data_IF_310336582556
#
_entry.id   IF_310336582556
#
_cell.length_a   1.000
_cell.length_b   1.000
_cell.length_c   1.000
_cell.angle_alpha   90.00
_cell.angle_beta   90.00
_cell.angle_gamma   90.00
#
_symmetry.space_group_name_H-M   'P 1'
#
loop_
_entity.id
_entity.type
_entity.pdbx_description
1 polymer ?
#
# COMPACT_ATOMS: atom_id res chain seq x y z
N UNK A 1 -18.80 21.12 -3.65
CA UNK A 1 -17.00 20.30 -4.16
C UNK A 1 -17.16 20.88 -5.38
N UNK A 2 -15.94 21.29 -5.94
CA UNK A 2 -15.93 21.16 -7.55
C UNK A 2 -15.97 20.33 -8.30
N UNK A 3 -16.46 19.80 -9.23
CA UNK A 3 -17.04 18.53 -9.78
C UNK A 3 -15.68 18.16 -10.54
N UNK A 4 -14.81 19.31 -10.41
CA UNK A 4 -13.29 18.71 -10.93
C UNK A 4 -12.24 17.68 -10.10
N UNK A 5 -12.90 18.47 -8.94
CA UNK A 5 -11.78 17.43 -7.75
C UNK A 5 -12.32 16.14 -7.36
N UNK A 6 -11.42 14.83 -7.56
CA UNK A 6 -11.17 13.75 -7.72
C UNK A 6 -10.12 13.14 -5.97
N UNK A 7 -9.38 13.94 -5.60
CA UNK A 7 -9.13 13.90 -4.37
C UNK A 7 -8.89 15.12 -3.62
N UNK A 8 -9.46 15.05 -2.31
CA UNK A 8 -9.31 15.69 -1.29
C UNK A 8 -9.17 15.74 0.00
N UNK A 9 -7.87 16.13 0.19
CA UNK A 9 -7.33 16.14 1.81
C UNK A 9 -7.18 17.54 2.61
N UNK A 10 -8.00 16.93 3.95
CA UNK A 10 -8.33 17.92 4.50
C UNK A 10 -7.50 17.70 5.97
N UNK A 11 -6.71 18.69 6.40
CA UNK A 11 -5.86 18.55 7.87
C UNK A 11 -5.53 17.25 8.23
N UNK A 12 -4.70 17.00 6.93
CA UNK A 12 -4.69 15.49 7.46
C UNK A 12 -3.34 14.89 8.04
N UNK A 13 -3.09 14.02 9.43
CA UNK A 13 -2.14 14.03 9.86
C UNK A 13 -2.15 12.24 10.60
N UNK A 14 -0.92 11.94 10.69
CA UNK A 14 -0.95 10.70 11.01
C UNK A 14 0.57 10.92 12.08
N UNK A 15 -0.21 9.66 12.95
CA UNK A 15 1.19 10.18 14.23
C UNK A 15 1.86 8.19 14.14
N UNK A 16 2.77 7.92 14.78
CA UNK A 16 2.81 6.77 15.64
C UNK A 16 3.64 6.55 16.27
N UNK A 17 3.45 5.14 16.91
CA UNK A 17 4.15 5.56 18.21
C UNK A 17 5.14 4.50 18.24
N UNK A 18 6.26 4.82 18.93
CA UNK A 18 7.63 3.72 18.37
C UNK A 18 8.24 3.24 19.84
N UNK A 19 7.50 2.38 20.24
CA UNK A 19 7.73 1.41 21.51
C UNK A 19 8.68 0.28 21.08
N UNK A 20 9.05 -0.39 22.03
CA UNK A 20 9.98 -1.32 22.21
C UNK A 20 8.53 -2.61 21.85
N UNK A 21 8.98 -3.58 21.09
CA UNK A 21 7.64 -4.32 21.06
C UNK A 21 7.42 -5.20 22.13
N UNK A 22 6.11 -5.34 22.71
CA UNK A 22 6.25 -6.34 24.17
C UNK A 22 6.49 -7.78 23.15
N UNK A 23 8.18 -8.02 23.81
CA UNK A 23 8.18 -9.62 24.25
C UNK A 23 7.06 -10.04 24.18
N UNK A 24 7.29 -11.54 23.36
CA UNK A 24 6.26 -12.44 23.01
C UNK A 24 5.90 -13.20 25.00
N UNK A 25 5.57 -12.23 26.36
CA UNK A 25 5.75 -12.63 27.51
C UNK A 25 4.58 -13.68 27.59
N UNK A 26 5.04 -15.07 28.07
CA UNK A 26 4.38 -16.62 28.09
C UNK A 26 3.52 -15.51 29.16
N UNK A 27 2.22 -16.62 29.54
CA UNK A 27 1.29 -15.95 30.92
C UNK A 27 1.56 -15.76 32.10
N UNK A 28 2.62 -16.64 32.24
CA UNK A 28 3.43 -17.14 33.04
C UNK A 28 4.23 -15.67 33.81
N UNK A 29 4.90 -15.23 32.54
CA UNK A 29 5.75 -13.64 32.57
C UNK A 29 4.77 -12.68 33.10
N UNK A 30 3.46 -12.57 32.52
CA UNK A 30 2.86 -11.62 32.77
C UNK A 30 2.20 -11.78 34.48
N UNK A 31 1.89 -12.66 34.92
CA UNK A 31 1.63 -13.17 36.41
C UNK A 31 2.51 -12.64 37.52
N UNK A 32 3.77 -12.93 37.19
CA UNK A 32 4.68 -12.41 37.84
C UNK A 32 5.71 -10.71 38.25
N UNK A 33 5.30 -9.85 36.58
CA UNK A 33 5.27 -8.96 36.50
C UNK A 33 4.58 -7.79 36.76
N UNK A 34 3.39 -8.25 37.56
CA UNK A 34 1.98 -7.53 37.77
C UNK A 34 2.57 -6.50 38.80
N UNK A 35 2.95 -7.21 39.82
CA UNK A 35 3.53 -5.33 40.77
C UNK A 35 4.73 -4.49 40.57
N UNK A 36 5.50 -4.92 39.50
CA UNK A 36 6.26 -4.09 38.92
C UNK A 36 6.14 -3.23 37.75
N UNK A 37 4.47 -3.31 37.03
CA UNK A 37 4.22 -2.61 36.03
C UNK A 37 3.65 -1.20 36.57
N UNK A 38 3.24 -1.25 37.73
CA UNK A 38 2.72 -0.01 38.39
C UNK A 38 3.33 1.34 38.62
N UNK A 39 4.48 1.72 38.87
CA UNK A 39 5.64 2.34 38.49
C UNK A 39 6.38 2.84 37.41
N UNK A 40 6.62 1.67 36.30
CA UNK A 40 7.27 2.36 35.07
C UNK A 40 6.19 2.86 34.10
N UNK A 41 6.33 4.09 34.30
CA UNK A 41 6.18 5.05 32.71
C UNK A 41 6.56 4.65 31.65
N UNK A 42 6.27 3.76 30.75
CA UNK A 42 7.22 3.50 29.37
C UNK A 42 7.16 4.79 28.76
N UNK A 43 7.89 5.70 28.63
CA UNK A 43 7.77 6.45 27.60
C UNK A 43 7.98 6.39 25.90
N UNK A 44 6.60 6.36 25.20
CA UNK A 44 6.08 5.70 24.63
C UNK A 44 6.95 6.92 23.68
N UNK A 45 7.81 6.94 22.86
CA UNK A 45 8.03 8.26 21.77
C UNK A 45 7.52 8.14 20.91
N UNK A 46 6.33 8.97 20.68
CA UNK A 46 5.45 9.35 19.25
C UNK A 46 5.80 10.32 18.39
N UNK A 47 5.53 9.96 16.90
CA UNK A 47 6.10 9.81 16.07
C UNK A 47 5.51 10.81 15.26
N UNK A 48 5.29 11.47 14.43
CA UNK A 48 4.26 12.44 13.33
C UNK A 48 5.22 12.58 12.05
N UNK A 49 4.58 11.07 11.07
CA UNK A 49 4.74 11.16 9.84
C UNK A 49 4.29 12.12 9.14
N UNK A 50 3.12 12.76 9.83
CA UNK A 50 2.31 13.48 8.53
C UNK A 50 1.63 14.62 9.71
N UNK A 51 1.57 16.05 9.13
CA UNK A 51 1.12 17.01 10.08
C UNK A 51 0.12 17.76 9.67
N UNK A 52 -0.93 18.17 9.33
CA UNK A 52 -1.64 18.76 9.07
C UNK A 52 -1.52 19.51 7.63
N UNK A 53 -1.84 18.58 6.64
CA UNK A 53 -1.54 18.24 5.13
C UNK A 53 -2.64 18.83 4.51
N UNK A 54 -2.79 19.23 3.58
CA UNK A 54 -4.14 19.39 3.21
C UNK A 54 -3.77 20.35 1.36
N UNK A 55 -4.49 19.49 0.62
CA UNK A 55 -4.64 19.71 -0.92
C UNK A 55 -5.46 19.34 -1.66
N UNK A 56 -5.91 19.56 -2.76
CA UNK A 56 -6.45 18.83 -3.67
C UNK A 56 -5.97 18.24 -5.41
N UNK A 57 -6.50 17.37 -5.74
CA UNK A 57 -6.04 17.08 -7.39
C UNK A 57 -7.20 17.01 -7.89
N UNK A 58 -7.02 16.94 -9.21
CA UNK A 58 -8.08 17.66 -9.78
C UNK A 58 -8.44 16.46 -11.35
N UNK A 59 -9.07 16.01 -11.78
CA UNK A 59 -9.53 15.14 -12.81
C UNK A 59 -7.91 15.50 -13.90
N UNK A 60 -7.37 14.26 -14.25
CA UNK A 60 -6.03 14.61 -14.97
C UNK A 60 -4.83 15.07 -14.60
N UNK A 61 -5.09 15.63 -13.46
CA UNK A 61 -3.67 16.29 -13.01
C UNK A 61 -2.54 15.15 -12.38
N UNK A 62 -1.29 15.41 -12.50
CA UNK A 62 -0.46 14.98 -12.38
C UNK A 62 0.04 15.56 -10.81
N UNK A 63 0.39 14.66 -9.55
CA UNK A 63 0.57 15.46 -8.42
C UNK A 63 2.61 14.81 -8.25
N UNK A 64 3.17 15.44 -7.82
CA UNK A 64 4.54 14.66 -7.49
C UNK A 64 4.63 14.92 -6.16
N UNK A 65 4.78 14.08 -5.30
CA UNK A 65 5.61 14.36 -3.84
C UNK A 65 6.86 14.21 -4.10
N UNK A 66 7.56 15.53 -3.46
CA UNK A 66 8.99 15.12 -3.16
C UNK A 66 9.32 15.44 -1.46
N UNK A 67 10.41 15.01 -1.18
CA UNK A 67 11.54 15.52 0.03
C UNK A 67 11.53 14.41 0.20
N UNK A 68 12.80 14.75 1.71
CA UNK A 68 13.86 13.96 2.33
C UNK A 68 13.23 12.43 2.68
N UNK A 69 14.37 11.49 2.81
CA UNK A 69 13.98 10.17 3.18
C UNK A 69 13.57 10.49 4.37
N UNK A 70 12.35 9.32 5.40
CA UNK A 70 11.37 9.59 6.44
C UNK A 70 10.62 10.98 6.60
N UNK A 71 10.39 11.89 5.42
CA UNK A 71 9.62 13.09 5.29
C UNK A 71 7.77 12.38 5.25
N UNK A 72 7.45 11.35 5.05
CA UNK A 72 5.98 10.92 5.39
C UNK A 72 5.31 10.87 3.85
N UNK A 73 6.09 10.88 3.03
CA UNK A 73 6.06 10.52 1.14
C UNK A 73 5.15 9.24 1.30
N UNK A 74 5.58 8.00 1.83
CA UNK A 74 5.08 6.64 1.67
C UNK A 74 4.01 6.60 2.54
N UNK A 75 3.96 7.03 3.66
CA UNK A 75 3.06 7.43 4.50
C UNK A 75 1.30 7.80 3.71
N UNK A 76 1.29 9.04 3.24
CA UNK A 76 0.89 9.56 2.38
C UNK A 76 0.40 9.17 1.44
N UNK A 77 1.31 7.92 0.82
CA UNK A 77 0.74 7.24 -0.45
C UNK A 77 -0.18 6.47 -0.05
N UNK A 78 0.07 5.36 1.05
CA UNK A 78 -0.56 4.45 1.99
C UNK A 78 -1.61 4.82 2.75
N UNK A 79 -2.03 6.07 3.14
CA UNK A 79 -3.39 6.91 3.76
C UNK A 79 -4.24 6.69 2.22
N UNK A 80 -3.99 7.04 1.02
CA UNK A 80 -4.79 7.57 -0.24
C UNK A 80 -4.87 6.39 -0.80
N UNK A 81 -3.87 5.17 -0.52
CA UNK A 81 -3.98 3.71 -0.88
C UNK A 81 -5.12 3.37 0.08
N UNK A 82 -6.04 3.53 1.03
CA UNK A 82 -6.92 2.98 2.46
C UNK A 82 -6.07 1.91 2.82
N UNK A 83 -4.64 1.93 2.79
CA UNK A 83 -3.65 1.26 3.33
C UNK A 83 -3.45 1.04 5.30
N UNK A 84 -3.53 2.35 5.22
CA UNK A 84 -3.22 3.06 6.42
C UNK A 84 -4.24 3.77 7.15
N UNK A 85 -4.99 4.55 8.22
CA UNK A 85 -6.17 5.13 8.55
C UNK A 85 -5.00 6.26 9.07
N UNK A 86 -5.85 7.91 8.47
CA UNK A 86 -5.01 8.59 9.15
C UNK A 86 -5.08 8.80 10.92
N UNK A 87 -4.55 9.55 11.86
CA UNK A 87 -4.90 10.06 12.89
C UNK A 87 -5.18 10.99 13.35
N UNK A 88 -6.28 11.81 12.02
CA UNK A 88 -6.66 12.94 11.99
C UNK A 88 -6.69 13.54 10.75
N UNK A 89 -7.94 14.35 10.45
CA UNK A 89 -8.40 14.89 9.47
C UNK A 89 -9.36 13.76 8.28
N UNK A 90 -9.39 14.39 6.95
CA UNK A 90 -10.52 13.62 6.61
C UNK A 90 -10.06 13.30 4.78
N UNK A 91 -10.03 12.58 4.24
CA UNK A 91 -9.55 12.02 2.96
C UNK A 91 -11.14 11.97 1.90
N UNK A 92 -11.00 12.70 0.81
CA UNK A 92 -12.53 12.63 -0.22
C UNK A 92 -11.64 12.10 -1.42
N UNK A 93 -11.97 10.78 -1.40
CA UNK A 93 -11.46 10.49 -2.88
C UNK A 93 -13.02 9.73 -3.93
N UNK A 94 -12.67 10.00 -4.63
CA UNK A 94 -13.89 10.19 -5.98
C UNK A 94 -13.39 9.04 -7.28
N UNK A 95 -13.92 8.09 -7.60
CA UNK A 95 -13.62 6.57 -8.20
C UNK A 95 -12.96 5.59 -7.28
N UNK A 96 -12.29 4.48 -8.77
CA UNK A 96 -11.19 3.68 -8.30
C UNK A 96 -10.25 4.35 -7.93
N UNK A 97 -9.09 3.62 -7.04
CA UNK A 97 -8.00 4.10 -6.19
C UNK A 97 -7.28 2.88 -6.67
N UNK A 98 -6.40 2.72 -7.76
CA UNK A 98 -5.10 1.45 -7.69
C UNK A 98 -4.13 1.99 -6.90
N UNK A 99 -3.07 1.35 -5.76
CA UNK A 99 -2.27 1.68 -5.44
C UNK A 99 -1.08 0.70 -6.36
N UNK A 100 0.59 1.18 -6.55
CA UNK A 100 1.64 0.75 -6.87
C UNK A 100 2.46 0.46 -6.76
N UNK A 101 2.10 0.79 -4.62
CA UNK A 101 2.67 0.98 -3.62
C UNK A 101 3.67 -0.41 -3.41
N UNK A 102 3.30 -1.59 -3.72
CA UNK A 102 3.66 -3.28 -3.48
C UNK A 102 3.67 -3.70 -4.77
N UNK A 103 4.57 -3.65 -5.85
CA UNK A 103 4.12 -3.85 -7.44
C UNK A 103 4.69 -5.74 -6.87
N UNK A 104 3.75 -6.57 -7.65
CA UNK A 104 4.13 -8.26 -7.23
C UNK A 104 3.20 -8.82 -6.04
N UNK A 105 3.10 -7.86 -5.17
CA UNK A 105 2.29 -8.24 -3.56
C UNK A 105 1.41 -9.37 -4.06
N UNK A 106 0.25 -9.10 -5.02
CA UNK A 106 -0.53 -10.09 -5.01
C UNK A 106 0.30 -11.53 -5.91
N UNK A 107 1.26 -11.62 -6.10
CA UNK A 107 1.81 -12.62 -7.30
C UNK A 107 1.85 -13.74 -5.90
N UNK A 108 1.60 -15.24 -6.85
CA UNK A 108 1.20 -16.49 -6.61
C UNK A 108 2.70 -17.02 -7.16
N UNK A 109 3.72 -16.81 -6.53
CA UNK A 109 5.01 -17.85 -7.10
C UNK A 109 4.82 -19.59 -8.18
N UNK A 110 3.72 -20.47 -7.70
CA UNK A 110 3.81 -21.17 -8.01
C UNK A 110 2.76 -21.26 -9.18
N UNK A 111 2.22 -19.98 -9.87
CA UNK A 111 0.70 -19.77 -10.54
C UNK A 111 2.16 -19.17 -11.94
N UNK A 112 1.43 -19.67 -13.02
CA UNK A 112 1.73 -19.25 -14.02
C UNK A 112 1.71 -17.84 -14.29
N UNK A 113 2.18 -17.16 -15.44
CA UNK A 113 2.01 -15.54 -15.72
C UNK A 113 0.78 -15.16 -15.93
N UNK A 114 -0.08 -16.31 -16.91
CA UNK A 114 -1.45 -15.73 -17.21
C UNK A 114 -2.21 -16.02 -16.05
N UNK A 115 -2.28 -17.12 -14.83
CA UNK A 115 -3.15 -17.10 -14.06
C UNK A 115 -2.57 -15.59 -13.09
N UNK A 116 -1.51 -15.15 -12.94
CA UNK A 116 -1.18 -13.83 -11.78
C UNK A 116 -1.62 -12.88 -12.93
N UNK A 117 -1.51 -12.73 -13.90
CA UNK A 117 -2.69 -11.45 -14.61
C UNK A 117 -3.91 -11.34 -14.11
N UNK A 118 -4.95 -12.80 -14.26
CA UNK A 118 -5.93 -12.82 -13.44
C UNK A 118 -5.96 -12.55 -12.10
N UNK A 119 -5.00 -13.18 -11.22
CA UNK A 119 -5.18 -12.96 -9.79
C UNK A 119 -4.93 -11.69 -9.57
N UNK A 120 -3.67 -10.85 -9.87
CA UNK A 120 -3.70 -9.55 -9.30
C UNK A 120 -4.53 -8.49 -10.34
N UNK A 121 -4.93 -8.68 -11.35
CA UNK A 121 -6.13 -7.97 -11.72
C UNK A 121 -7.41 -7.77 -11.21
N UNK A 122 -8.12 -8.83 -10.04
CA UNK A 122 -8.99 -9.36 -9.39
C UNK A 122 -8.76 -8.12 -7.93
N UNK A 123 -7.38 -8.42 -7.39
CA UNK A 123 -6.78 -7.79 -6.47
C UNK A 123 -7.04 -6.48 -6.27
N UNK A 124 -7.10 -6.13 -7.91
CA UNK A 124 -6.64 -4.50 -7.96
C UNK A 124 -8.13 -4.04 -8.55
N UNK A 125 -9.52 -4.72 -8.35
CA UNK A 125 -10.84 -4.98 -8.55
C UNK A 125 -11.31 -4.98 -9.67
N UNK A 126 -10.50 -5.16 -11.05
CA UNK A 126 -10.67 -5.38 -12.05
C UNK A 126 -11.86 -6.72 -11.78
N UNK A 127 -12.85 -5.93 -12.89
CA UNK A 127 -13.78 -7.61 -13.51
C UNK A 127 -13.18 -8.55 -14.35
N UNK A 128 -13.26 -10.31 -14.28
CA UNK A 128 -12.93 -10.53 -15.50
C UNK A 128 -12.95 -10.35 -16.61
N UNK A 129 -13.71 -9.69 -17.29
CA UNK A 129 -14.01 -8.92 -18.67
C UNK A 129 -13.03 -7.75 -19.22
N UNK A 130 -12.83 -6.97 -17.74
CA UNK A 130 -11.64 -5.79 -17.85
C UNK A 130 -10.63 -6.82 -18.19
N UNK A 131 -10.13 -7.52 -17.23
CA UNK A 131 -9.10 -8.30 -17.24
C UNK A 131 -8.94 -8.94 -18.43
N UNK A 132 -9.72 -9.90 -19.03
CA UNK A 132 -10.02 -10.39 -20.57
C UNK A 132 -9.71 -9.15 -21.66
N UNK A 133 -10.03 -7.90 -21.65
CA UNK A 133 -10.28 -7.16 -22.87
C UNK A 133 -8.81 -6.46 -22.64
N UNK A 134 -8.07 -6.61 -21.57
CA UNK A 134 -6.77 -5.88 -21.43
C UNK A 134 -5.70 -6.73 -21.41
N UNK A 135 -6.36 -8.18 -21.45
CA UNK A 135 -4.81 -9.50 -21.54
C UNK A 135 -3.50 -9.08 -22.40
N UNK A 136 -4.13 -9.01 -23.76
CA UNK A 136 -3.00 -9.13 -24.80
C UNK A 136 -2.10 -7.68 -24.54
N UNK A 137 -2.75 -6.49 -24.06
CA UNK A 137 -1.79 -5.54 -23.85
C UNK A 137 -0.90 -5.64 -22.97
N UNK A 138 -1.11 -6.39 -22.01
CA UNK A 138 -0.88 -6.96 -20.69
C UNK A 138 0.44 -7.84 -21.32
N UNK A 139 0.45 -8.70 -21.68
CA UNK A 139 1.52 -9.43 -21.87
C UNK A 139 2.31 -8.63 -22.99
N UNK A 140 2.05 -7.99 -23.90
CA UNK A 140 2.37 -7.39 -24.77
C UNK A 140 4.07 -6.39 -24.20
N UNK A 141 2.95 -5.70 -23.27
CA UNK A 141 3.62 -4.23 -22.24
C UNK A 141 4.38 -5.26 -21.59
N UNK A 142 4.40 -6.43 -20.24
CA UNK A 142 5.47 -6.91 -20.31
C UNK A 142 6.61 -7.82 -20.82
N UNK A 143 6.17 -8.37 -22.04
CA UNK A 143 7.55 -9.56 -22.72
C UNK A 143 7.68 -10.10 -23.10
N UNK A 144 6.47 -11.03 -21.78
CA UNK A 144 6.90 -12.16 -21.58
C UNK A 144 6.45 -13.07 -22.35
N UNK A 145 5.67 -13.30 -23.07
CA UNK A 145 4.85 -13.83 -24.30
C UNK A 145 5.23 -15.71 -24.13
N UNK A 146 6.26 -15.75 -24.50
CA UNK A 146 7.30 -16.78 -24.77
C UNK A 146 6.92 -17.95 -23.20
N UNK A 147 6.97 -16.86 -22.22
CA UNK A 147 7.19 -17.55 -20.55
C UNK A 147 5.32 -17.93 -19.76
N UNK A 148 4.75 -16.97 -20.83
CA UNK A 148 3.21 -17.01 -20.16
C UNK A 148 2.49 -18.06 -19.44
N UNK A 149 2.90 -18.94 -19.89
CA UNK A 149 2.25 -20.39 -19.61
C UNK A 149 3.21 -21.23 -18.40
N UNK A 150 4.25 -20.32 -18.41
CA UNK A 150 5.72 -21.02 -17.16
C UNK A 150 5.12 -20.53 -15.59
N UNK A 151 5.15 -21.13 -14.51
CA UNK A 151 5.42 -20.47 -13.34
C UNK A 151 6.27 -19.36 -12.74
N UNK A 152 5.63 -18.12 -12.19
CA UNK A 152 6.28 -16.64 -12.23
C UNK A 152 7.96 -17.37 -11.03
N UNK A 153 7.87 -18.52 -10.83
CA UNK A 153 9.06 -18.83 -9.80
C UNK A 153 10.28 -18.86 -10.73
N UNK A 154 10.23 -19.37 -12.00
CA UNK A 154 10.78 -19.46 -13.20
C UNK A 154 11.53 -18.12 -13.65
N UNK A 155 10.83 -16.89 -13.48
CA UNK A 155 10.59 -15.57 -13.66
C UNK A 155 12.46 -14.93 -13.48
N UNK A 156 12.94 -14.04 -14.70
CA UNK A 156 13.98 -13.74 -14.11
C UNK A 156 13.61 -12.03 -13.21
N UNK A 157 13.65 -12.15 -12.37
CA UNK A 157 13.26 -10.46 -11.31
C UNK A 157 13.03 -9.09 -12.23
N UNK A 158 13.65 -8.86 -13.92
CA UNK A 158 13.22 -8.15 -14.56
C UNK A 158 11.66 -8.39 -14.72
N UNK A 159 12.03 -9.64 -15.71
CA UNK A 159 9.96 -10.54 -15.79
C UNK A 159 8.88 -10.17 -15.02
N UNK A 160 9.63 -10.30 -13.65
CA UNK A 160 8.74 -10.43 -12.70
C UNK A 160 8.25 -9.40 -12.54
N UNK A 161 8.94 -8.13 -12.36
CA UNK A 161 8.38 -6.68 -11.81
C UNK A 161 7.45 -6.19 -13.17
N UNK A 162 8.21 -6.25 -14.38
CA UNK A 162 7.56 -5.67 -15.89
C UNK A 162 5.86 -6.33 -15.63
N UNK A 163 5.34 -7.89 -15.57
CA UNK A 163 4.77 -8.48 -15.66
C UNK A 163 3.45 -8.29 -14.22
N UNK A 164 4.49 -7.58 -13.07
CA UNK A 164 3.52 -6.87 -11.94
C UNK A 164 2.88 -5.73 -11.95
N UNK A 165 3.86 -4.85 -12.93
CA UNK A 165 3.72 -3.20 -12.93
C UNK A 165 1.88 -3.46 -13.96
#
# INVERSE_FOLDING_TARGET
>A
MNKDVVIKVENLSKKYTIGKKDSYLTLRDKLVELPKKIFKKETKKEFWALKNVSFEVKRGEVLGVIGRNGAGKSTLLKILSRIVEPTSGQITLKGRVASLLEVGTGFNQELTGRENIYLNGSILGMTKKEIKKKFDEIVEFSGVEKFLDTPVKHYSSGMYVRLAF
#
